data_IF_213714452292
#
_entry.id   IF_213714452292
#
_cell.length_a   1.000
_cell.length_b   1.000
_cell.length_c   1.000
_cell.angle_alpha   90.00
_cell.angle_beta   90.00
_cell.angle_gamma   90.00
#
_symmetry.space_group_name_H-M   'P 1'
#
loop_
_entity.id
_entity.type
_entity.pdbx_description
1 polymer ?
#
# COMPACT_ATOMS: atom_id res chain seq x y z
N UNK A 1 -47.52 21.02 35.87
CA UNK A 1 -47.94 19.67 35.78
C UNK A 1 -47.28 18.89 36.40
N UNK A 2 -47.82 18.08 37.76
CA UNK A 2 -47.07 17.35 38.64
C UNK A 2 -46.39 16.28 38.07
N UNK A 3 -44.85 16.63 38.48
CA UNK A 3 -43.94 15.60 37.50
C UNK A 3 -44.04 14.44 38.70
N UNK A 4 -43.53 13.23 38.00
CA UNK A 4 -43.63 11.92 38.41
C UNK A 4 -42.99 11.67 38.75
N UNK A 5 -42.89 11.16 40.26
CA UNK A 5 -41.35 11.02 41.35
C UNK A 5 -41.40 9.41 40.88
N UNK A 6 -40.09 8.85 40.96
CA UNK A 6 -39.65 7.79 41.24
C UNK A 6 -39.15 7.62 42.18
N UNK A 7 -39.58 6.13 42.93
CA UNK A 7 -38.45 5.47 43.90
C UNK A 7 -37.64 4.72 43.62
N UNK A 8 -36.06 5.14 44.25
CA UNK A 8 -34.87 4.19 43.77
C UNK A 8 -34.83 3.04 44.76
N UNK A 9 -34.62 1.96 44.06
CA UNK A 9 -34.64 0.83 44.71
C UNK A 9 -33.41 0.69 45.25
N UNK A 10 -32.37 1.25 45.12
CA UNK A 10 -31.17 1.23 45.72
C UNK A 10 -31.05 2.29 46.86
N UNK A 11 -31.07 3.54 46.98
CA UNK A 11 -30.86 4.65 47.79
C UNK A 11 -32.49 4.69 48.18
N UNK A 12 -33.43 4.34 47.97
CA UNK A 12 -35.09 4.74 48.75
C UNK A 12 -35.24 5.90 48.15
N UNK A 13 -34.53 6.90 47.45
CA UNK A 13 -35.08 8.32 47.64
C UNK A 13 -35.78 8.72 46.36
N UNK A 14 -37.18 9.38 46.56
CA UNK A 14 -37.88 9.68 45.27
C UNK A 14 -37.32 10.88 44.43
N UNK A 15 -37.40 10.66 43.21
CA UNK A 15 -36.46 11.31 42.08
C UNK A 15 -37.60 11.50 40.57
N UNK A 16 -37.10 12.81 40.25
CA UNK A 16 -37.90 12.95 39.25
C UNK A 16 -37.18 11.75 37.60
N UNK A 17 -38.64 11.58 37.09
CA UNK A 17 -38.09 10.77 35.84
C UNK A 17 -36.91 10.34 35.50
N UNK A 18 -36.63 11.83 35.38
CA UNK A 18 -35.12 12.14 34.37
C UNK A 18 -33.68 11.82 34.95
N UNK A 19 -33.95 11.22 36.11
CA UNK A 19 -33.15 10.77 36.92
C UNK A 19 -32.63 9.33 37.00
N UNK A 20 -33.44 8.21 35.94
CA UNK A 20 -33.61 7.08 35.46
C UNK A 20 -33.17 7.00 34.15
N UNK A 21 -32.50 5.70 33.32
CA UNK A 21 -32.37 5.88 32.14
C UNK A 21 -33.31 4.82 31.41
N UNK A 22 -33.96 5.00 30.37
CA UNK A 22 -35.11 4.24 29.67
C UNK A 22 -34.84 2.76 29.90
N UNK A 23 -35.89 1.79 30.03
CA UNK A 23 -35.87 0.99 30.28
C UNK A 23 -37.36 0.34 29.43
N UNK A 24 -37.07 -0.53 27.95
CA UNK A 24 -38.45 -2.08 27.48
C UNK A 24 -38.11 -2.94 28.08
N UNK A 25 -37.80 -3.20 29.47
CA UNK A 25 -38.02 -4.54 29.76
C UNK A 25 -39.07 -4.58 30.52
N UNK A 26 -39.50 -5.77 30.71
CA UNK A 26 -41.25 -5.98 31.35
C UNK A 26 -41.59 -5.94 32.50
N UNK A 27 -40.42 -5.71 33.58
CA UNK A 27 -40.47 -5.34 34.54
C UNK A 27 -40.48 -3.71 34.83
N UNK A 28 -40.30 -3.06 34.13
CA UNK A 28 -40.04 -1.65 34.44
C UNK A 28 -41.39 -0.96 33.31
N UNK A 29 -42.18 -1.73 33.02
CA UNK A 29 -43.03 -1.22 31.92
C UNK A 29 -44.21 -0.05 32.55
N UNK A 30 -44.35 -0.61 33.79
CA UNK A 30 -45.40 0.81 34.82
C UNK A 30 -44.71 2.24 34.61
N UNK A 31 -43.47 2.50 34.68
CA UNK A 31 -42.42 3.81 34.12
C UNK A 31 -41.67 3.98 33.05
N UNK A 32 -41.57 3.11 32.42
CA UNK A 32 -40.34 3.14 31.13
C UNK A 32 -39.38 2.98 31.66
N UNK A 33 -38.65 3.16 33.11
CA UNK A 33 -37.43 3.57 33.43
C UNK A 33 -37.16 2.46 34.11
N UNK A 34 -35.56 2.26 34.68
CA UNK A 34 -35.05 1.60 35.42
C UNK A 34 -35.66 2.09 36.98
N UNK A 35 -35.42 0.76 37.19
CA UNK A 35 -35.71 1.40 39.04
C UNK A 35 -34.68 1.59 39.96
N UNK A 36 -33.52 1.33 39.56
CA UNK A 36 -32.16 1.93 40.28
C UNK A 36 -31.85 3.75 39.34
N UNK A 37 -31.47 4.75 40.39
CA UNK A 37 -31.57 5.74 39.52
C UNK A 37 -29.84 6.19 39.03
N UNK A 38 -29.38 6.89 38.17
CA UNK A 38 -28.25 6.86 37.88
C UNK A 38 -27.02 7.21 38.78
N UNK A 39 -27.36 7.70 39.84
CA UNK A 39 -26.37 8.27 40.52
C UNK A 39 -25.98 6.90 41.21
N UNK A 40 -26.63 5.98 42.02
CA UNK A 40 -26.57 4.89 42.25
C UNK A 40 -25.86 3.76 41.35
N UNK A 41 -26.11 3.70 39.84
CA UNK A 41 -25.71 3.22 39.09
C UNK A 41 -23.91 3.39 39.12
N UNK A 42 -23.66 5.02 38.74
CA UNK A 42 -22.72 5.40 38.92
C UNK A 42 -21.76 5.20 40.02
N UNK A 43 -22.09 5.06 41.34
CA UNK A 43 -21.66 4.81 42.14
C UNK A 43 -20.89 3.59 42.34
N UNK A 44 -22.09 2.48 42.05
CA UNK A 44 -21.61 0.98 41.69
C UNK A 44 -20.57 0.65 40.74
N UNK A 45 -20.37 1.63 39.37
CA UNK A 45 -19.12 1.65 38.59
C UNK A 45 -18.28 1.87 39.15
N UNK A 46 -17.92 3.08 39.60
CA UNK A 46 -16.91 3.59 40.70
C UNK A 46 -16.08 2.59 41.72
N UNK A 47 -16.97 1.63 42.19
CA UNK A 47 -16.32 0.77 42.68
C UNK A 47 -14.89 0.03 42.47
N UNK A 48 -15.14 -0.50 40.79
CA UNK A 48 -14.36 -1.18 40.09
C UNK A 48 -14.76 -0.82 38.86
N UNK A 49 -14.20 0.71 38.53
CA UNK A 49 -14.35 0.84 37.31
C UNK A 49 -12.86 0.46 35.74
N UNK A 50 -12.50 -0.50 36.22
CA UNK A 50 -11.26 -0.72 35.43
C UNK A 50 -12.00 -2.31 35.27
N UNK A 51 -11.92 -2.96 35.72
CA UNK A 51 -12.65 -3.90 35.66
C UNK A 51 -13.77 -4.51 34.96
N UNK A 52 -13.79 -5.27 33.45
CA UNK A 52 -15.04 -5.19 32.54
C UNK A 52 -16.17 -6.35 33.24
N UNK A 53 -15.69 -6.82 33.82
CA UNK A 53 -16.39 -7.98 34.57
C UNK A 53 -17.41 -7.01 35.47
N UNK A 54 -17.31 -6.41 36.38
CA UNK A 54 -18.02 -5.43 37.44
C UNK A 54 -19.08 -4.76 36.19
N UNK A 55 -18.11 -4.12 35.00
CA UNK A 55 -19.75 -3.20 34.28
C UNK A 55 -20.35 -4.33 33.47
N UNK A 56 -19.89 -5.83 33.08
CA UNK A 56 -20.83 -7.04 32.26
C UNK A 56 -21.70 -6.76 33.84
N UNK A 57 -21.78 -7.47 35.42
CA UNK A 57 -22.00 -7.39 36.21
C UNK A 57 -23.09 -6.31 36.37
N UNK A 58 -23.04 -5.27 36.25
CA UNK A 58 -24.02 -4.18 36.62
C UNK A 58 -24.96 -3.89 35.39
N UNK A 59 -24.62 -3.93 33.90
CA UNK A 59 -25.60 -4.47 33.30
C UNK A 59 -26.29 -5.34 33.07
N UNK A 60 -25.74 -6.64 33.75
CA UNK A 60 -26.91 -7.94 33.82
C UNK A 60 -28.07 -7.16 34.83
N UNK A 61 -27.71 -6.90 35.90
CA UNK A 61 -28.78 -6.40 36.91
C UNK A 61 -29.49 -5.44 36.35
N UNK A 62 -29.73 -4.35 35.55
CA UNK A 62 -30.45 -3.82 34.87
C UNK A 62 -30.67 -4.15 33.64
N UNK A 63 -30.77 -5.26 33.28
CA UNK A 63 -31.10 -6.30 31.54
C UNK A 63 -30.96 -5.33 30.58
N UNK A 64 -29.56 -4.74 30.67
CA UNK A 64 -29.28 -4.02 29.48
C UNK A 64 -28.00 -5.03 28.72
N UNK A 65 -27.90 -4.65 27.36
CA UNK A 65 -26.20 -5.53 26.50
C UNK A 65 -25.37 -4.90 26.96
N UNK A 66 -24.42 -5.83 26.79
CA UNK A 66 -22.89 -5.74 26.80
C UNK A 66 -22.38 -6.11 25.46
N UNK A 67 -22.28 -4.71 24.74
CA UNK A 67 -21.80 -4.94 23.10
C UNK A 67 -20.35 -4.16 23.40
N UNK A 68 -19.68 -4.84 22.92
CA UNK A 68 -17.87 -4.44 23.28
C UNK A 68 -17.78 -3.16 22.16
N UNK A 69 -17.45 -3.17 21.17
CA UNK A 69 -17.43 -1.72 19.78
C UNK A 69 -17.90 -0.61 21.04
N UNK A 70 -19.37 -0.84 21.54
CA UNK A 70 -19.89 0.69 22.04
C UNK A 70 -19.44 1.08 23.10
N UNK A 71 -18.91 0.26 24.29
CA UNK A 71 -17.91 0.46 25.00
C UNK A 71 -16.90 0.98 24.70
N UNK A 72 -16.06 0.65 23.91
CA UNK A 72 -14.57 1.08 23.26
C UNK A 72 -14.92 2.21 23.25
N UNK A 73 -16.12 2.99 22.61
CA UNK A 73 -16.19 4.09 21.88
C UNK A 73 -16.87 4.92 23.34
N UNK A 74 -17.20 4.70 23.90
CA UNK A 74 -17.60 4.85 25.25
C UNK A 74 -16.40 5.68 26.42
N UNK A 75 -15.45 4.96 26.22
CA UNK A 75 -14.00 5.03 27.16
C UNK A 75 -13.40 5.53 26.57
N UNK A 76 -13.44 5.70 24.66
CA UNK A 76 -12.64 6.87 23.55
C UNK A 76 -13.33 8.38 23.61
N UNK A 77 -14.59 8.60 23.85
CA UNK A 77 -15.41 9.73 23.97
C UNK A 77 -14.99 10.22 25.75
N UNK A 78 -15.28 9.37 26.47
CA UNK A 78 -15.05 10.25 27.91
C UNK A 78 -13.60 10.98 27.79
N UNK A 79 -12.41 10.41 27.72
CA UNK A 79 -11.30 10.82 27.69
C UNK A 79 -10.76 12.14 26.77
N UNK A 80 -11.58 12.10 25.43
CA UNK A 80 -11.35 13.07 24.45
C UNK A 80 -12.21 14.47 25.26
N UNK A 81 -13.25 14.33 25.45
CA UNK A 81 -13.80 15.15 26.29
C UNK A 81 -13.85 16.00 27.50
N UNK A 82 -13.12 17.01 27.84
CA UNK A 82 -12.60 17.37 29.30
C UNK A 82 -13.91 17.76 29.88
N UNK A 83 -15.04 17.99 29.47
CA UNK A 83 -16.01 18.14 29.96
C UNK A 83 -17.13 17.17 31.00
N UNK A 84 -17.09 15.69 30.15
CA UNK A 84 -17.37 14.85 30.37
C UNK A 84 -16.45 13.49 31.25
N UNK A 85 -15.27 13.98 31.52
CA UNK A 85 -14.09 13.06 32.13
C UNK A 85 -14.53 12.46 33.23
N UNK A 86 -14.58 11.13 32.93
CA UNK A 86 -14.96 10.08 33.97
C UNK A 86 -16.84 9.57 34.09
N UNK A 87 -17.77 10.19 33.37
CA UNK A 87 -18.88 9.51 33.04
C UNK A 87 -18.82 8.53 31.88
N UNK A 88 -18.16 7.21 32.13
CA UNK A 88 -17.92 6.61 30.58
C UNK A 88 -19.38 5.25 31.06
N UNK A 89 -19.92 5.33 32.03
CA UNK A 89 -21.24 4.53 31.95
C UNK A 89 -22.25 5.17 31.76
N UNK A 90 -22.42 6.78 31.86
CA UNK A 90 -23.57 7.36 30.87
C UNK A 90 -23.56 7.88 29.84
N UNK A 91 -22.18 8.10 29.16
CA UNK A 91 -21.95 7.61 27.54
C UNK A 91 -22.65 6.26 26.97
N UNK A 92 -22.27 5.43 27.34
CA UNK A 92 -22.32 4.00 27.02
C UNK A 92 -23.67 3.42 27.22
N UNK A 93 -24.69 4.27 28.05
CA UNK A 93 -25.90 3.98 28.55
C UNK A 93 -26.52 4.99 27.45
N UNK A 94 -26.20 6.01 26.79
CA UNK A 94 -26.73 6.71 25.86
C UNK A 94 -26.32 6.47 24.32
N UNK A 95 -25.31 5.67 24.05
CA UNK A 95 -25.28 4.95 23.18
C UNK A 95 -25.97 3.58 22.85
N UNK A 96 -26.35 3.05 23.54
CA UNK A 96 -26.95 1.59 23.79
C UNK A 96 -28.50 2.10 23.83
N UNK A 97 -29.31 3.19 24.10
CA UNK A 97 -30.13 3.88 24.14
C UNK A 97 -30.30 4.35 22.48
N UNK A 98 -29.86 3.88 21.73
CA UNK A 98 -30.07 4.18 20.30
C UNK A 98 -31.30 3.39 19.75
N UNK A 99 -31.49 3.28 18.48
CA UNK A 99 -32.96 2.84 18.02
C UNK A 99 -32.58 0.74 18.00
N UNK A 100 -31.27 1.08 17.20
CA UNK A 100 -30.82 -0.45 16.95
C UNK A 100 -30.40 -1.26 18.07
N UNK A 101 -30.27 -0.77 19.64
CA UNK A 101 -30.07 -0.94 20.72
C UNK A 101 -30.93 -1.31 21.59
N UNK A 102 -31.95 -0.21 21.66
CA UNK A 102 -32.93 0.23 22.81
C UNK A 102 -33.90 -1.23 23.07
N UNK A 103 -34.59 -2.12 22.29
CA UNK A 103 -35.09 -2.93 22.66
C UNK A 103 -34.08 -4.22 22.96
N UNK A 104 -33.04 -4.67 22.70
CA UNK A 104 -31.95 -5.92 23.30
C UNK A 104 -32.01 -5.41 24.84
N UNK A 105 -31.66 -6.44 25.60
CA UNK A 105 -31.37 -6.99 26.58
C UNK A 105 -30.30 -7.62 26.74
N UNK A 106 -30.20 -8.37 27.89
CA UNK A 106 -28.68 -8.84 28.76
C UNK A 106 -28.36 -10.24 27.72
N UNK A 107 -29.39 -10.73 27.11
CA UNK A 107 -29.22 -11.86 26.57
C UNK A 107 -28.51 -11.49 25.42
N UNK A 108 -28.63 -10.44 24.46
CA UNK A 108 -28.32 -10.21 23.56
C UNK A 108 -26.75 -9.63 23.78
N UNK A 109 -26.35 -9.57 24.66
CA UNK A 109 -24.65 -9.16 24.96
C UNK A 109 -23.53 -9.94 24.30
N UNK A 110 -23.01 -9.62 23.98
CA UNK A 110 -21.64 -9.96 23.09
C UNK A 110 -20.44 -10.24 24.18
N UNK A 111 -20.52 -11.30 24.85
CA UNK A 111 -19.60 -11.90 25.76
C UNK A 111 -18.48 -12.87 24.81
N UNK A 112 -18.75 -13.45 23.75
CA UNK A 112 -17.62 -13.92 22.82
C UNK A 112 -16.43 -13.74 22.37
N UNK A 113 -16.14 -12.29 22.04
CA UNK A 113 -14.80 -12.18 21.73
C UNK A 113 -13.54 -12.01 22.06
N UNK A 114 -13.72 -12.52 23.60
CA UNK A 114 -12.29 -13.25 23.95
C UNK A 114 -12.35 -14.79 23.57
N UNK A 115 -13.41 -15.41 24.01
CA UNK A 115 -13.44 -17.07 23.76
C UNK A 115 -13.33 -17.24 22.26
N UNK A 116 -14.02 -17.01 21.63
CA UNK A 116 -13.56 -16.77 20.01
C UNK A 116 -12.55 -16.55 19.77
N UNK A 117 -11.97 -15.37 19.89
CA UNK A 117 -10.48 -15.27 19.47
C UNK A 117 -9.21 -16.40 20.46
N UNK A 118 -9.35 -16.73 21.24
CA UNK A 118 -8.78 -18.18 22.12
C UNK A 118 -8.80 -19.55 21.58
N UNK A 119 -10.44 -19.16 21.25
CA UNK A 119 -10.78 -20.77 20.37
C UNK A 119 -9.72 -20.97 18.71
N UNK A 120 -10.21 -19.64 18.09
CA UNK A 120 -9.93 -19.59 16.82
C UNK A 120 -8.31 -19.62 16.98
N UNK A 121 -7.49 -19.10 17.37
CA UNK A 121 -6.14 -18.63 17.73
C UNK A 121 -5.83 -20.34 17.91
N UNK A 122 -6.19 -21.17 18.55
CA UNK A 122 -5.98 -22.37 18.94
C UNK A 122 -6.14 -23.66 18.02
N UNK A 123 -7.73 -22.99 16.57
CA UNK A 123 -7.72 -23.88 15.96
C UNK A 123 -6.59 -23.30 14.62
N UNK A 124 -5.86 -22.30 14.02
CA UNK A 124 -4.83 -21.74 13.57
C UNK A 124 -3.68 -22.44 13.89
N UNK A 125 -3.04 -22.79 15.33
CA UNK A 125 -2.23 -23.81 15.60
C UNK A 125 -2.08 -24.75 15.47
N UNK A 126 -3.72 -25.58 15.66
CA UNK A 126 -3.92 -27.14 15.15
C UNK A 126 -4.01 -27.51 13.27
N UNK A 127 -4.09 -26.25 12.81
CA UNK A 127 -4.60 -26.36 11.31
C UNK A 127 -3.13 -26.34 10.48
N UNK A 128 -2.31 -25.33 11.00
CA UNK A 128 -0.95 -24.91 10.31
C UNK A 128 0.12 -26.16 10.37
N UNK A 129 0.51 -26.97 9.50
CA UNK A 129 1.75 -27.83 8.98
C UNK A 129 3.00 -27.56 9.60
N UNK A 130 3.16 -26.18 9.99
CA UNK A 130 4.55 -25.57 10.35
C UNK A 130 4.27 -25.19 11.99
N UNK A 131 4.96 -25.49 13.02
CA UNK A 131 5.40 -25.04 14.29
C UNK A 131 4.62 -23.39 14.00
N UNK A 132 3.61 -22.88 13.62
CA UNK A 132 3.20 -21.57 14.37
C UNK A 132 3.11 -20.79 15.67
N UNK A 133 4.08 -19.78 15.90
CA UNK A 133 3.65 -19.45 17.20
C UNK A 133 2.27 -18.78 17.44
N UNK A 134 2.50 -18.32 18.83
CA UNK A 134 1.15 -17.84 19.33
C UNK A 134 1.48 -16.27 18.69
N UNK A 135 2.64 -16.08 18.89
CA UNK A 135 3.22 -14.11 18.32
C UNK A 135 3.24 -14.19 16.85
N UNK A 136 3.57 -15.21 15.85
CA UNK A 136 2.86 -15.17 14.50
C UNK A 136 1.24 -15.01 15.05
N UNK A 137 0.46 -15.41 15.20
CA UNK A 137 -1.21 -15.77 14.79
C UNK A 137 -1.65 -14.09 15.45
N UNK A 138 -0.80 -13.51 16.67
CA UNK A 138 -1.25 -12.31 16.87
C UNK A 138 -0.87 -11.16 15.68
N UNK A 139 0.28 -11.37 15.10
CA UNK A 139 0.98 -10.76 14.36
C UNK A 139 -0.62 -10.64 12.87
N UNK A 140 -0.26 -11.74 12.86
CA UNK A 140 -1.94 -12.04 11.41
C UNK A 140 -2.90 -11.63 11.86
N UNK A 141 -3.53 -11.78 13.20
CA UNK A 141 -5.01 -11.19 13.58
C UNK A 141 -4.88 -9.68 13.52
N UNK A 142 -3.75 -8.84 13.65
CA UNK A 142 -3.30 -7.60 13.86
C UNK A 142 -3.26 -7.44 12.05
N UNK A 143 -2.44 -7.76 11.35
CA UNK A 143 -2.78 -7.78 9.80
C UNK A 143 -3.99 -7.47 9.16
N UNK A 144 -4.90 -8.11 9.64
CA UNK A 144 -5.81 -8.98 8.70
C UNK A 144 -7.37 -8.24 9.58
N UNK A 145 -7.14 -8.11 10.70
CA UNK A 145 -8.10 -7.67 11.47
C UNK A 145 -9.09 -8.55 12.72
N UNK A 146 -9.47 -8.64 13.56
CA UNK A 146 -10.00 -8.88 14.38
C UNK A 146 -11.33 -9.51 13.95
N UNK A 147 -11.82 -10.94 14.77
CA UNK A 147 -12.62 -11.20 14.31
C UNK A 147 -13.70 -12.23 13.46
N UNK A 148 -12.54 -12.38 12.54
CA UNK A 148 -12.86 -13.51 11.40
C UNK A 148 -12.55 -15.35 11.83
N UNK A 149 -13.04 -15.67 11.05
CA UNK A 149 -13.32 -17.32 11.35
C UNK A 149 -12.40 -17.59 10.64
N UNK A 150 -11.38 -19.07 11.09
CA UNK A 150 -9.95 -19.49 11.12
C UNK A 150 -9.95 -19.77 9.37
N UNK A 151 -10.64 -20.54 8.97
CA UNK A 151 -10.90 -20.96 7.51
C UNK A 151 -10.96 -19.34 6.65
N UNK A 152 -11.17 -18.33 7.20
CA UNK A 152 -11.04 -16.52 6.26
C UNK A 152 -9.37 -16.33 6.74
N UNK A 153 -9.09 -16.82 7.94
CA UNK A 153 -7.45 -16.22 8.52
C UNK A 153 -6.93 -17.01 7.19
N UNK A 154 -6.95 -18.56 7.25
CA UNK A 154 -6.23 -19.09 6.28
C UNK A 154 -5.80 -18.92 4.63
N UNK A 155 -7.45 -18.70 4.65
CA UNK A 155 -7.97 -18.08 2.93
C UNK A 155 -7.01 -17.05 2.34
N UNK A 156 -7.24 -15.80 3.60
CA UNK A 156 -6.81 -14.74 3.05
C UNK A 156 -4.88 -14.69 3.21
N UNK A 157 -4.83 -15.46 4.02
CA UNK A 157 -3.08 -15.43 4.17
C UNK A 157 -2.39 -16.48 2.84
N UNK A 158 -3.32 -17.06 2.29
CA UNK A 158 -2.93 -17.76 0.75
C UNK A 158 -3.31 -17.04 -0.11
N UNK A 159 -4.37 -16.46 -0.27
CA UNK A 159 -4.51 -15.10 -1.38
C UNK A 159 -3.44 -14.01 -1.03
N UNK A 160 -3.05 -13.60 -0.66
CA UNK A 160 -2.08 -12.99 0.06
C UNK A 160 -0.54 -12.81 -0.70
N UNK A 161 -0.37 -14.38 -0.19
CA UNK A 161 1.01 -15.20 -0.71
C UNK A 161 0.95 -15.19 -2.21
N UNK A 162 -0.40 -15.59 -2.72
CA UNK A 162 -0.32 -15.81 -4.66
C UNK A 162 0.04 -14.18 -5.43
N UNK A 163 -0.76 -13.40 -4.20
CA UNK A 163 -0.13 -11.84 -4.67
C UNK A 163 1.03 -11.26 -4.89
N UNK A 164 1.26 -11.61 -3.91
CA UNK A 164 2.99 -11.04 -4.01
C UNK A 164 4.54 -12.40 -4.90
N UNK A 165 3.78 -12.82 -4.55
CA UNK A 165 4.18 -14.77 -5.09
C UNK A 165 4.31 -13.97 -7.04
N UNK A 166 3.33 -13.94 -6.96
CA UNK A 166 3.14 -13.35 -8.73
C UNK A 166 3.35 -11.97 -9.33
N UNK A 167 2.82 -10.83 -8.58
CA UNK A 167 3.34 -9.54 -8.68
C UNK A 167 4.42 -8.67 -7.48
N UNK A 168 6.13 -8.46 -8.53
CA UNK A 168 6.48 -7.93 -7.40
C UNK A 168 6.24 -6.60 -6.43
N UNK A 169 6.72 -6.78 -5.57
CA UNK A 169 5.28 -5.79 -4.39
C UNK A 169 6.69 -5.13 -3.59
N UNK A 170 7.17 -3.76 -4.17
CA UNK A 170 8.07 -3.00 -3.85
C UNK A 170 8.00 -2.13 -3.01
N UNK A 171 6.90 -1.62 -2.51
CA UNK A 171 6.26 -0.59 -1.71
C UNK A 171 5.01 -1.02 -1.12
N UNK A 172 5.11 -0.60 0.48
CA UNK A 172 4.14 -0.30 1.56
C UNK A 172 3.10 -0.06 0.96
N UNK A 173 2.75 1.05 0.06
CA UNK A 173 1.58 1.15 -0.76
C UNK A 173 1.11 0.10 -1.43
N UNK A 174 1.57 -0.53 -1.66
CA UNK A 174 1.06 -1.60 -2.93
C UNK A 174 0.58 -3.09 -2.14
N UNK A 175 1.62 -3.34 -0.71
CA UNK A 175 0.89 -3.97 0.35
C UNK A 175 -0.38 -3.75 1.31
N UNK A 176 -0.40 -2.15 1.24
CA UNK A 176 -1.98 -2.10 1.86
C UNK A 176 -3.14 -1.94 0.72
N UNK A 177 -2.83 -1.68 -0.74
CA UNK A 177 -3.75 -2.44 -1.72
C UNK A 177 -4.31 -3.97 -1.67
N UNK A 178 -3.02 -4.93 -1.77
CA UNK A 178 -3.28 -5.98 -1.91
C UNK A 178 -4.13 -6.83 -0.25
N UNK A 179 -3.93 -5.95 0.20
CA UNK A 179 -4.61 -6.47 1.96
C UNK A 179 -6.16 -6.01 1.58
N UNK A 180 -6.41 -5.30 1.23
CA UNK A 180 -7.96 -4.75 1.22
C UNK A 180 -8.30 -5.31 -0.06
N UNK A 181 -7.07 -5.85 -0.90
CA UNK A 181 -8.36 -6.71 -2.33
C UNK A 181 -8.34 -7.83 -1.71
N UNK A 182 -7.10 -8.90 -1.00
CA UNK A 182 -8.05 -9.57 -0.17
C UNK A 182 -9.05 -9.74 0.36
N UNK A 183 -9.41 -8.57 1.61
CA UNK A 183 -10.53 -8.51 2.40
C UNK A 183 -12.00 -8.27 1.42
N UNK A 184 -11.84 -7.37 0.29
CA UNK A 184 -13.02 -7.41 -0.56
C UNK A 184 -13.22 -8.84 -1.16
N UNK A 185 -12.19 -9.46 -1.82
CA UNK A 185 -12.47 -10.51 -2.17
C UNK A 185 -13.60 -11.33 -1.04
N UNK A 186 -13.12 -11.53 0.05
CA UNK A 186 -13.78 -11.92 1.49
C UNK A 186 -15.00 -12.05 1.35
N UNK A 187 -15.12 -10.30 1.62
CA UNK A 187 -16.47 -9.87 1.78
C UNK A 187 -17.65 -9.97 0.15
N UNK A 188 -16.87 -10.48 -0.52
CA UNK A 188 -17.45 -10.74 -2.19
C UNK A 188 -17.99 -12.30 -1.78
N UNK A 189 -16.82 -13.47 -1.56
CA UNK A 189 -17.50 -14.46 -1.26
C UNK A 189 -18.28 -14.87 0.01
N UNK A 190 -18.37 -14.13 0.88
CA UNK A 190 -19.70 -14.25 2.09
C UNK A 190 -20.38 -13.86 1.41
N UNK A 191 -20.95 -12.77 1.18
CA UNK A 191 -22.37 -12.21 0.50
C UNK A 191 -22.77 -13.01 -0.49
N UNK A 192 -22.02 -13.80 -1.26
CA UNK A 192 -22.72 -14.44 -2.33
C UNK A 192 -23.11 -15.48 -1.92
N UNK A 193 -22.18 -16.69 -0.46
CA UNK A 193 -22.89 -17.76 -0.28
C UNK A 193 -24.23 -17.26 0.59
N UNK A 194 -24.44 -15.80 1.25
CA UNK A 194 -25.51 -15.27 1.44
C UNK A 194 -26.98 -14.58 0.71
N UNK A 195 -26.46 -15.18 -0.38
CA UNK A 195 -27.25 -14.75 -1.47
C UNK A 195 -27.61 -13.20 -1.69
N UNK A 196 -26.46 -12.32 -1.29
CA UNK A 196 -26.64 -10.80 -1.21
C UNK A 196 -26.54 -10.05 -2.49
N UNK A 197 -26.68 -8.96 -2.97
CA UNK A 197 -26.26 -8.13 -4.23
C UNK A 197 -24.68 -7.65 -3.86
N UNK A 198 -23.77 -8.30 -5.57
CA UNK A 198 -22.11 -7.91 -5.12
C UNK A 198 -22.09 -6.64 -5.84
N UNK A 199 -22.91 -6.06 -6.55
CA UNK A 199 -22.32 -4.75 -7.84
C UNK A 199 -21.60 -4.06 -7.14
N UNK A 200 -21.70 -3.51 -5.90
CA UNK A 200 -20.61 -1.91 -5.45
C UNK A 200 -19.45 -2.46 -5.11
N UNK A 201 -19.60 -3.68 -4.29
CA UNK A 201 -18.17 -4.44 -4.07
C UNK A 201 -16.92 -4.66 -5.30
N UNK A 202 -17.96 -5.32 -6.28
CA UNK A 202 -17.21 -5.88 -7.13
C UNK A 202 -16.78 -4.39 -8.02
N UNK A 203 -17.11 -3.28 -7.94
CA UNK A 203 -17.11 -2.23 -8.51
C UNK A 203 -15.74 -1.64 -7.24
N UNK A 204 -15.76 -1.90 -6.47
CA UNK A 204 -14.75 -1.51 -4.93
C UNK A 204 -13.46 -2.53 -5.48
N UNK A 205 -13.42 -3.55 -5.70
CA UNK A 205 -12.45 -4.57 -6.38
C UNK A 205 -11.87 -3.91 -7.52
N UNK A 206 -12.89 -3.65 -8.74
CA UNK A 206 -11.92 -2.98 -9.85
C UNK A 206 -11.07 -1.98 -9.84
N UNK A 207 -11.73 -0.91 -8.90
CA UNK A 207 -11.48 0.20 -8.29
C UNK A 207 -9.85 0.12 -7.88
N UNK A 208 -9.40 -0.94 -6.86
CA UNK A 208 -8.55 -1.23 -6.18
C UNK A 208 -7.72 -2.05 -7.13
N UNK A 209 -7.87 -2.64 -7.67
CA UNK A 209 -7.39 -3.45 -9.51
C UNK A 209 -6.62 -2.56 -9.72
N UNK A 210 -7.51 -1.54 -10.06
CA UNK A 210 -6.61 -0.32 -10.85
C UNK A 210 -5.77 0.41 -10.06
N UNK A 211 -5.86 0.92 -9.30
CA UNK A 211 -5.20 1.56 -8.17
C UNK A 211 -3.90 0.65 -7.76
N UNK A 212 -3.78 -0.11 -7.94
CA UNK A 212 -2.62 -1.32 -7.41
C UNK A 212 -1.74 -1.88 -8.68
N UNK A 213 -2.02 -1.02 -10.00
CA UNK A 213 -1.53 -1.34 -11.31
C UNK A 213 -1.55 -3.09 -11.66
N UNK A 214 -2.91 -3.39 -10.89
CA UNK A 214 -3.18 -5.03 -11.03
C UNK A 214 -3.85 -5.55 -12.17
N UNK A 215 -4.22 -4.67 -12.97
CA UNK A 215 -5.55 -4.83 -14.10
C UNK A 215 -4.42 -5.38 -15.26
N UNK A 216 -5.41 -6.88 -15.82
CA UNK A 216 -4.69 -7.30 -17.07
C UNK A 216 -4.29 -5.99 -18.21
N UNK A 217 -5.04 -5.12 -18.04
CA UNK A 217 -4.97 -3.96 -19.27
C UNK A 217 -3.14 -3.55 -18.68
N UNK A 218 -2.95 -3.12 -18.16
CA UNK A 218 -1.50 -2.24 -17.06
C UNK A 218 -0.59 -3.33 -17.42
N UNK A 219 -0.41 -5.07 -17.25
CA UNK A 219 0.32 -5.97 -17.17
C UNK A 219 1.00 -5.96 -18.96
N UNK A 220 -0.03 -5.47 -19.90
CA UNK A 220 0.71 -5.28 -21.66
C UNK A 220 1.36 -4.12 -21.49
N UNK A 221 1.21 -3.08 -20.97
CA UNK A 221 2.11 -1.90 -20.49
C UNK A 221 3.55 -1.84 -19.70
N UNK A 222 2.87 -2.39 -18.89
CA UNK A 222 4.65 -2.50 -17.70
C UNK A 222 5.73 -2.97 -18.17
N UNK A 223 5.18 -4.35 -18.82
CA UNK A 223 6.36 -5.38 -19.39
C UNK A 223 7.24 -4.85 -20.35
N UNK A 224 6.48 -3.53 -21.02
CA UNK A 224 7.25 -2.66 -22.25
C UNK A 224 7.62 -1.56 -21.98
N UNK A 225 8.16 -1.04 -20.24
CA UNK A 225 8.88 -0.01 -20.24
C UNK A 225 10.07 0.07 -19.96
N UNK A 226 10.11 -1.19 -19.34
CA UNK A 226 11.57 -1.67 -18.30
C UNK A 226 12.32 -1.90 -19.45
N UNK A 227 11.36 -2.96 -20.51
CA UNK A 227 12.64 -3.05 -21.75
C UNK A 227 13.10 -1.55 -22.30
N UNK A 228 14.40 -1.30 -22.06
CA UNK A 228 14.46 -0.28 -22.63
C UNK A 228 14.90 -0.58 -24.42
N UNK A 229 13.96 0.66 -25.17
CA UNK A 229 13.82 -0.12 -26.70
C UNK A 229 15.45 -0.28 -26.80
N UNK A 230 15.37 -1.21 -28.21
CA UNK A 230 17.06 -2.00 -28.77
C UNK A 230 17.84 -0.78 -29.11
N UNK A 231 16.82 0.22 -30.07
CA UNK A 231 17.69 1.57 -30.13
C UNK A 231 18.05 2.81 -29.17
N UNK A 232 17.30 2.60 -27.94
CA UNK A 232 17.74 3.27 -26.55
C UNK A 232 18.66 2.73 -26.23
N UNK A 233 19.01 1.13 -26.17
CA UNK A 233 20.03 0.66 -25.70
C UNK A 233 21.41 1.23 -26.13
N UNK A 234 21.14 0.46 -27.85
CA UNK A 234 22.24 1.21 -28.69
C UNK A 234 22.71 2.82 -28.61
N UNK A 235 21.99 3.51 -28.74
CA UNK A 235 22.18 4.86 -28.33
C UNK A 235 23.27 5.12 -27.26
N UNK A 236 22.40 4.70 -25.67
CA UNK A 236 23.63 4.43 -24.60
C UNK A 236 24.68 4.39 -24.73
N UNK A 237 25.06 2.53 -25.65
CA UNK A 237 26.00 2.35 -25.58
C UNK A 237 27.07 3.08 -26.09
N UNK A 238 26.37 3.82 -27.44
CA UNK A 238 27.21 4.58 -28.50
C UNK A 238 27.85 5.87 -27.54
N UNK A 239 27.22 6.05 -26.42
CA UNK A 239 27.70 7.44 -25.78
C UNK A 239 28.24 7.13 -24.51
N UNK A 240 28.05 5.80 -24.16
CA UNK A 240 28.84 5.71 -22.57
C UNK A 240 30.54 5.29 -23.20
N UNK A 241 30.31 3.95 -24.32
CA UNK A 241 31.20 3.17 -25.03
C UNK A 241 31.64 3.37 -25.59
N UNK A 242 31.56 4.35 -26.67
CA UNK A 242 31.91 4.21 -28.30
C UNK A 242 33.03 3.27 -29.00
N UNK A 243 32.54 2.35 -29.82
CA UNK A 243 32.91 1.35 -30.59
C UNK A 243 34.88 2.14 -31.26
N UNK A 244 36.10 1.76 -30.24
CA UNK A 244 36.99 2.63 -30.90
C UNK A 244 37.42 2.56 -31.99
N UNK A 245 38.02 3.43 -32.57
CA UNK A 245 38.46 3.80 -34.32
C UNK A 245 39.50 2.18 -34.13
N UNK A 246 39.07 2.12 -35.57
CA UNK A 246 39.61 1.06 -36.47
C UNK A 246 41.20 1.23 -36.11
N UNK A 247 42.22 -0.09 -36.22
CA UNK A 247 43.91 0.36 -36.03
C UNK A 247 44.38 0.61 -37.31
N UNK A 248 44.96 1.55 -37.07
CA UNK A 248 45.53 2.20 -38.71
C UNK A 248 45.73 1.15 -39.73
N UNK A 249 46.37 -0.02 -38.91
CA UNK A 249 46.17 -1.48 -39.93
C UNK A 249 45.00 -2.03 -40.85
N UNK A 250 43.81 -1.56 -39.97
CA UNK A 250 42.62 -2.33 -40.28
C UNK A 250 41.70 -1.21 -40.66
N UNK A 251 42.17 0.68 -40.76
CA UNK A 251 41.59 1.28 -41.33
C UNK A 251 41.19 1.62 -43.00
N UNK A 252 42.17 1.38 -43.66
CA UNK A 252 42.10 1.41 -45.21
C UNK A 252 43.10 -0.30 -45.80
N UNK A 253 42.52 -1.39 -45.30
CA UNK A 253 43.39 -1.95 -45.76
C UNK A 253 43.55 -2.17 -47.44
N UNK A 254 42.82 -1.79 -48.22
CA UNK A 254 42.88 -2.24 -49.88
C UNK A 254 43.33 -0.54 -50.29
N UNK A 255 43.53 0.48 -49.40
CA UNK A 255 44.17 1.76 -49.57
C UNK A 255 42.99 2.50 -50.82
N UNK A 256 41.83 2.11 -50.57
CA UNK A 256 40.59 2.84 -51.82
C UNK A 256 40.05 4.25 -51.12
N UNK A 257 40.42 4.26 -49.64
CA UNK A 257 40.13 5.45 -49.24
C UNK A 257 40.77 6.75 -49.06
N UNK A 258 42.13 6.28 -49.42
CA UNK A 258 43.49 7.00 -49.66
C UNK A 258 43.47 7.58 -51.42
N UNK A 259 43.28 6.79 -52.00
CA UNK A 259 42.96 6.98 -53.83
C UNK A 259 42.29 8.29 -53.69
N UNK A 260 41.05 7.81 -53.27
CA UNK A 260 39.39 8.68 -53.19
C UNK A 260 40.26 9.81 -52.94
N UNK A 261 40.62 9.87 -51.72
CA UNK A 261 40.82 11.39 -51.09
C UNK A 261 42.05 12.19 -51.83
N UNK A 262 43.18 11.28 -51.97
CA UNK A 262 44.34 11.92 -52.81
C UNK A 262 43.36 12.40 -53.74
N UNK A 263 43.25 11.38 -55.07
CA UNK A 263 43.37 11.73 -56.27
C UNK A 263 42.03 12.36 -56.70
N UNK A 264 41.12 12.00 -56.28
CA UNK A 264 39.55 12.67 -56.53
C UNK A 264 39.24 13.79 -55.65
N UNK A 265 39.30 13.98 -53.90
CA UNK A 265 39.36 15.07 -53.40
C UNK A 265 40.16 15.78 -53.37
N UNK A 266 41.22 15.52 -53.34
CA UNK A 266 42.74 16.89 -53.80
C UNK A 266 42.74 17.08 -54.45
N UNK A 267 43.08 16.55 -56.19
CA UNK A 267 42.72 17.41 -57.09
C UNK A 267 41.52 18.14 -57.35
N UNK A 268 40.52 17.87 -56.93
CA UNK A 268 39.39 18.53 -57.29
C UNK A 268 39.46 19.68 -56.15
N UNK A 269 39.78 19.66 -54.66
CA UNK A 269 40.27 20.80 -54.06
C UNK A 269 41.12 21.88 -54.61
N UNK A 270 42.30 21.50 -55.21
CA UNK A 270 43.44 21.84 -55.99
C UNK A 270 42.32 22.74 -57.53
N UNK A 271 41.63 22.50 -58.44
CA UNK A 271 40.88 22.43 -59.08
C UNK A 271 39.94 23.84 -58.50
N UNK A 272 39.49 24.06 -57.77
CA UNK A 272 38.52 24.98 -56.85
C UNK A 272 39.20 25.84 -55.74
N UNK A 273 40.59 25.54 -56.37
CA UNK A 273 41.92 26.50 -55.31
C UNK A 273 41.63 26.28 -53.70
N UNK A 274 40.64 25.13 -53.41
CA UNK A 274 40.63 25.72 -51.85
C UNK A 274 41.88 24.80 -50.91
N UNK A 275 42.32 25.45 -50.66
CA UNK A 275 43.57 25.06 -49.61
C UNK A 275 42.79 23.99 -48.39
N UNK A 276 43.18 22.86 -48.27
CA UNK A 276 42.64 21.92 -46.98
C UNK A 276 43.77 21.05 -46.97
N UNK A 277 43.95 20.24 -45.59
CA UNK A 277 44.85 19.19 -45.43
C UNK A 277 44.68 18.02 -46.84
N UNK A 278 43.95 17.99 -47.55
CA UNK A 278 43.77 16.71 -48.35
C UNK A 278 45.29 17.17 -49.85
N UNK A 279 44.77 18.40 -49.68
CA UNK A 279 45.56 19.15 -50.92
C UNK A 279 47.11 18.98 -50.64
N UNK A 280 47.71 19.11 -49.52
CA UNK A 280 49.58 18.58 -49.11
C UNK A 280 49.24 17.07 -49.40
N UNK A 281 48.21 15.99 -48.94
CA UNK A 281 48.71 15.34 -49.30
C UNK A 281 48.60 14.46 -50.74
N UNK A 282 48.02 15.44 -51.50
CA UNK A 282 48.50 15.17 -52.87
C UNK A 282 49.39 15.33 -53.31
N UNK A 283 49.81 16.92 -52.88
CA UNK A 283 51.64 16.78 -53.57
C UNK A 283 52.53 15.95 -52.97
N UNK A 284 52.14 15.11 -51.66
CA UNK A 284 53.30 14.27 -51.15
C UNK A 284 53.06 12.96 -52.25
N UNK A 285 52.53 12.42 -52.69
CA UNK A 285 51.90 11.16 -53.26
C UNK A 285 52.19 11.30 -55.28
N UNK A 286 51.83 12.64 -55.82
CA UNK A 286 52.22 13.57 -57.10
C UNK A 286 53.96 13.27 -57.29
N UNK A 287 54.24 14.13 -56.31
CA UNK A 287 55.93 13.94 -55.59
C UNK A 287 56.58 12.56 -56.19
N UNK A 288 56.26 11.89 -55.97
CA UNK A 288 57.08 10.79 -55.93
C UNK A 288 56.65 10.27 -57.21
N UNK A 289 55.73 10.57 -58.59
CA UNK A 289 55.13 9.73 -59.64
C UNK A 289 55.86 10.99 -60.44
N UNK A 290 56.41 12.04 -60.00
CA UNK A 290 57.02 13.54 -61.23
C UNK A 290 58.20 13.28 -60.69
N UNK A 291 58.95 12.86 -61.94
CA UNK A 291 60.69 12.78 -61.82
C UNK A 291 60.86 14.84 -61.91
N UNK A 292 61.64 15.07 -60.96
CA UNK A 292 62.30 16.56 -61.49
C UNK A 292 63.19 16.13 -62.31
N UNK A 293 63.59 17.45 -63.04
CA UNK A 293 64.42 17.70 -63.96
C UNK A 293 65.82 18.00 -63.37
N UNK A 294 66.99 17.31 -64.11
CA UNK A 294 68.24 17.05 -63.37
C UNK A 294 68.49 19.07 -63.25
N UNK A 295 68.62 19.40 -62.24
CA UNK A 295 69.79 20.53 -61.86
C UNK A 295 70.92 20.67 -62.70
N UNK A 296 71.72 20.99 -63.87
CA UNK A 296 72.96 21.07 -64.24
C UNK A 296 73.53 21.64 -63.18
N UNK A 297 74.51 21.21 -62.36
CA UNK A 297 75.67 21.94 -61.60
C UNK A 297 76.49 22.13 -62.47
N UNK A 298 76.64 23.93 -62.59
CA UNK A 298 77.66 24.83 -63.27
C UNK A 298 78.88 24.75 -62.33
N UNK A 299 79.57 23.79 -62.52
CA UNK A 299 81.13 24.01 -62.26
C UNK A 299 81.86 25.35 -62.92
N UNK A 300 82.23 25.61 -61.46
CA UNK A 300 82.86 27.21 -61.36
C UNK A 300 84.54 26.62 -61.70
N UNK A 301 84.55 27.08 -63.40
CA UNK A 301 85.85 26.67 -63.66
C UNK A 301 86.77 28.13 -63.57
N UNK A 302 87.38 28.34 -62.58
CA UNK A 302 88.71 28.97 -62.29
C UNK A 302 89.61 28.96 -63.25
N UNK A 303 89.82 29.52 -64.22
CA UNK A 303 91.36 29.47 -64.77
C UNK A 303 92.02 31.25 -64.35
N UNK A 304 92.39 30.78 -63.25
CA UNK A 304 94.10 31.69 -63.24
C UNK A 304 95.58 30.68 -64.34
N UNK A 305 95.66 31.30 -65.54
CA UNK A 305 97.26 31.27 -65.13
C UNK A 305 97.67 31.56 -66.79
N UNK A 306 98.61 32.40 -66.36
CA UNK A 306 99.47 33.47 -67.73
C UNK A 306 99.17 34.58 -68.26
#
# INVERSE_FOLDING_TARGET
MSTEKIKCSCCGKEQNANQYYISESPFNSATGKLSVCKSCLQNEFQKDKDNLKNVQNILRMIDRPFVYDLWVSAVNESESKKKSAGNVLGTYMKNIGMKDYKSKTWADSEFDFEEEQEYTTQLLIAKSTEDISKEDIDELMQFWGRGLDVEDYIWLQNEYIDFTNRYECDSKGMELLINEICLTRLDIRKRRENGEKVDQQQKTLQDLLGSSNLKPVQETGASGVEQESFGTLIKKYENERPIPEPEPRWKDPDKIGKYIKVFFLGHLSRMLGLKNQYSEEYWEEMNKHTVEEPVAEEEDRENDLT
#
